data_IF_390091526810
#
_entry.id   IF_390091526810
#
_cell.length_a   1.000
_cell.length_b   1.000
_cell.length_c   1.000
_cell.angle_alpha   90.00
_cell.angle_beta   90.00
_cell.angle_gamma   90.00
#
_symmetry.space_group_name_H-M   'P 1'
#
loop_
_entity.id
_entity.type
_entity.pdbx_description
1 polymer ?
#
# COMPACT_ATOMS: atom_id res chain seq x y z
N UNK A 1 18.94 -2.06 0.43
CA UNK A 1 17.24 -2.23 -0.10
C UNK A 1 17.77 -3.23 -1.28
N UNK A 2 18.21 -3.11 -2.46
CA UNK A 2 18.83 -3.91 -3.37
C UNK A 2 18.77 -5.59 -3.01
N UNK A 3 19.58 -5.72 -1.99
CA UNK A 3 19.76 -7.17 -1.16
C UNK A 3 18.44 -7.70 -0.98
N UNK A 4 17.73 -6.66 -0.22
CA UNK A 4 15.97 -7.26 0.39
C UNK A 4 15.35 -7.43 -1.10
N UNK A 5 15.39 -6.62 -2.12
CA UNK A 5 14.44 -7.01 -3.00
C UNK A 5 14.43 -7.50 -4.10
N UNK A 6 15.74 -8.39 -4.13
CA UNK A 6 16.81 -9.04 -5.28
C UNK A 6 17.10 -8.36 -6.30
N UNK A 7 16.64 -6.77 -6.26
CA UNK A 7 17.35 -6.11 -7.10
C UNK A 7 18.51 -5.64 -7.66
N UNK A 8 18.77 -5.06 -8.84
CA UNK A 8 20.02 -4.99 -9.03
C UNK A 8 20.71 -3.69 -8.67
N UNK A 9 19.69 -2.28 -8.68
CA UNK A 9 20.06 -1.49 -8.38
C UNK A 9 18.67 -0.89 -7.21
N UNK A 10 19.05 0.31 -6.39
CA UNK A 10 17.68 0.85 -5.99
C UNK A 10 18.38 2.42 -5.84
N UNK A 11 17.15 3.31 -5.58
CA UNK A 11 17.92 4.72 -5.50
C UNK A 11 16.24 4.93 -4.15
N UNK A 12 17.08 5.85 -3.22
CA UNK A 12 16.58 6.47 -2.46
C UNK A 12 15.65 8.01 -2.45
N UNK A 13 14.91 8.45 -2.19
CA UNK A 13 14.58 10.04 -2.71
C UNK A 13 13.32 10.01 -1.03
N UNK A 14 13.05 11.48 -1.63
CA UNK A 14 12.37 12.45 -0.42
C UNK A 14 11.28 11.46 0.32
N UNK A 15 10.61 11.21 -0.20
CA UNK A 15 9.16 10.10 0.17
C UNK A 15 8.58 9.23 -1.02
N UNK A 16 7.59 8.73 -0.79
CA UNK A 16 7.21 7.54 -1.32
C UNK A 16 6.45 8.03 -2.55
N UNK A 17 5.58 9.54 -1.99
CA UNK A 17 4.97 10.33 -3.06
C UNK A 17 6.15 10.70 -4.03
N UNK A 18 6.89 10.96 -3.93
CA UNK A 18 8.15 11.83 -5.06
C UNK A 18 8.18 10.20 -5.71
N UNK A 19 8.73 9.05 -5.05
CA UNK A 19 9.29 7.71 -5.50
C UNK A 19 8.18 7.43 -6.95
N UNK A 20 7.41 7.84 -6.48
CA UNK A 20 6.16 7.55 -7.46
C UNK A 20 5.85 8.54 -8.92
N UNK A 21 6.19 9.72 -7.96
CA UNK A 21 6.29 10.39 -9.51
C UNK A 21 7.39 10.70 -10.29
N UNK A 22 8.68 10.44 -9.59
CA UNK A 22 9.78 10.52 -10.70
C UNK A 22 9.73 9.13 -11.42
N UNK A 23 9.46 8.05 -11.08
CA UNK A 23 9.20 6.91 -11.26
C UNK A 23 8.23 7.25 -12.97
N UNK A 24 6.95 7.54 -12.60
CA UNK A 24 6.18 8.30 -13.75
C UNK A 24 7.13 9.06 -14.86
N UNK A 25 7.27 10.03 -14.24
CA UNK A 25 7.65 11.09 -15.04
C UNK A 25 8.96 10.41 -15.99
N UNK A 26 9.75 9.88 -15.23
CA UNK A 26 11.06 9.26 -16.15
C UNK A 26 10.76 8.08 -17.14
N UNK A 27 9.61 7.32 -16.79
CA UNK A 27 9.71 5.78 -17.55
C UNK A 27 8.66 6.14 -19.03
N UNK A 28 7.27 7.02 -18.47
CA UNK A 28 6.03 7.06 -19.36
C UNK A 28 6.60 7.91 -20.25
N UNK A 29 6.51 7.94 -21.63
CA UNK A 29 6.90 8.62 -22.66
C UNK A 29 5.55 9.95 -22.70
N UNK A 30 6.07 10.57 -23.40
CA UNK A 30 4.99 12.03 -23.58
C UNK A 30 4.14 11.53 -24.55
N UNK A 31 2.91 11.62 -24.39
CA UNK A 31 1.81 10.86 -25.46
C UNK A 31 1.39 9.20 -24.87
N UNK A 32 2.42 9.19 -24.15
CA UNK A 32 2.24 7.39 -23.61
C UNK A 32 1.02 7.39 -22.72
N UNK A 33 0.92 5.65 -22.43
CA UNK A 33 -0.41 5.28 -21.69
C UNK A 33 0.24 4.80 -20.62
N UNK A 34 -0.61 4.47 -19.35
CA UNK A 34 -0.56 4.31 -18.08
C UNK A 34 -1.81 3.19 -17.90
N UNK A 35 -1.47 2.16 -17.07
CA UNK A 35 -3.03 1.47 -16.55
C UNK A 35 -2.71 1.81 -14.88
N UNK A 36 -3.81 1.76 -14.01
CA UNK A 36 -3.58 1.63 -12.97
C UNK A 36 -5.03 0.96 -12.54
N UNK A 37 -4.83 0.83 -10.84
CA UNK A 37 -6.58 0.42 -10.23
C UNK A 37 -7.09 1.46 -9.67
N UNK A 38 -8.47 1.22 -9.59
CA UNK A 38 -9.36 2.34 -8.75
C UNK A 38 -8.82 2.57 -7.25
N UNK A 39 -7.89 1.13 -6.65
CA UNK A 39 -7.26 1.29 -5.59
C UNK A 39 -6.08 2.26 -5.10
N UNK A 40 -5.81 2.52 -6.19
CA UNK A 40 -4.22 3.38 -6.49
C UNK A 40 -4.47 4.81 -5.43
N UNK A 41 -3.67 4.86 -4.82
CA UNK A 41 -3.27 5.99 -3.86
C UNK A 41 -3.22 6.96 -3.58
N UNK A 42 -4.46 7.60 -3.45
CA UNK A 42 -5.19 8.57 -3.75
C UNK A 42 -4.39 10.29 -4.13
N UNK A 43 -2.88 10.25 -3.65
CA UNK A 43 -1.97 11.48 -4.25
C UNK A 43 -1.70 10.84 -5.42
N UNK A 44 -1.48 9.32 -5.19
CA UNK A 44 -0.46 8.93 -6.60
C UNK A 44 -1.79 9.28 -8.01
N UNK A 45 -3.17 8.77 -7.71
CA UNK A 45 -3.90 9.11 -8.67
C UNK A 45 -4.35 10.72 -9.06
N UNK A 46 -4.35 11.41 -8.14
CA UNK A 46 -4.38 12.96 -8.28
C UNK A 46 -3.12 13.36 -9.64
N UNK A 47 -2.08 12.95 -9.02
CA UNK A 47 -0.91 13.34 -10.10
C UNK A 47 -1.13 12.62 -11.36
N UNK A 48 -1.80 11.63 -11.42
CA UNK A 48 -1.80 10.81 -12.69
C UNK A 48 -3.29 11.65 -13.28
N UNK A 49 -4.35 12.19 -12.75
CA UNK A 49 -5.27 12.66 -13.10
C UNK A 49 -5.24 14.31 -14.09
N UNK A 50 -3.88 15.07 -13.61
CA UNK A 50 -4.02 16.03 -13.13
C UNK A 50 -2.84 16.60 -14.06
N UNK A 51 -1.18 15.63 -13.71
CA UNK A 51 -0.72 16.02 -13.84
C UNK A 51 0.26 15.53 -15.62
N UNK A 52 0.46 14.36 -15.47
CA UNK A 52 0.24 13.44 -16.43
C UNK A 52 -0.40 13.74 -17.87
N UNK A 53 -1.35 14.43 -17.89
CA UNK A 53 -2.43 14.64 -19.12
C UNK A 53 -1.57 15.98 -19.86
N UNK A 54 -0.65 16.60 -18.74
CA UNK A 54 -0.35 18.64 -19.39
C UNK A 54 1.00 17.95 -20.36
N UNK A 55 1.36 16.31 -20.61
CA UNK A 55 2.26 15.91 -21.03
C UNK A 55 1.57 14.96 -22.41
N UNK A 56 0.26 14.85 -22.62
CA UNK A 56 -0.23 13.93 -23.58
C UNK A 56 -0.13 12.53 -22.55
N UNK A 57 -0.07 12.10 -21.72
CA UNK A 57 0.23 11.30 -21.26
C UNK A 57 -1.21 10.71 -20.47
N UNK A 58 -2.11 9.45 -20.98
CA UNK A 58 -3.21 9.01 -21.11
C UNK A 58 -3.71 7.83 -19.97
N UNK A 59 -4.84 7.72 -19.53
CA UNK A 59 -4.63 6.54 -18.24
C UNK A 59 -5.80 5.97 -18.27
N UNK A 60 -5.94 4.50 -18.38
CA UNK A 60 -6.97 3.59 -18.09
C UNK A 60 -6.90 2.86 -16.82
N UNK A 61 -8.20 2.93 -15.85
CA UNK A 61 -8.59 2.71 -15.10
C UNK A 61 -8.89 1.45 -14.52
N UNK A 62 -8.42 0.40 -14.01
CA UNK A 62 -9.13 -1.00 -14.08
C UNK A 62 -9.86 -1.27 -12.26
N UNK A 63 -10.85 -2.28 -12.51
CA UNK A 63 -10.79 -2.74 -10.56
C UNK A 63 -9.43 -3.63 -10.28
N UNK A 64 -9.07 -3.51 -9.17
CA UNK A 64 -8.31 -4.25 -8.67
C UNK A 64 -8.59 -5.86 -9.31
N UNK A 65 -7.57 -7.32 -9.83
CA UNK A 65 -7.99 -8.09 -9.94
C UNK A 65 -8.66 -8.41 -11.18
N UNK A 66 -9.04 -7.48 -11.61
CA UNK A 66 -10.23 -7.53 -13.33
C UNK A 66 -9.16 -7.59 -14.14
N UNK A 67 -8.75 -9.22 -14.51
CA UNK A 67 -7.33 -9.40 -15.37
C UNK A 67 -8.40 -8.93 -17.02
N UNK A 68 -9.58 -9.18 -17.25
CA UNK A 68 -10.32 -8.60 -18.39
C UNK A 68 -10.40 -7.68 -18.69
N UNK A 69 -10.49 -6.53 -17.89
CA UNK A 69 -10.23 -5.30 -18.03
C UNK A 69 -9.08 -4.90 -18.13
N UNK A 70 -7.74 -5.41 -17.49
CA UNK A 70 -5.99 -5.29 -17.59
C UNK A 70 -6.08 -5.79 -19.41
N UNK A 71 -6.11 -6.90 -19.73
CA UNK A 71 -5.93 -7.31 -20.89
C UNK A 71 -6.93 -6.49 -22.36
N UNK A 72 -7.96 -6.10 -22.46
CA UNK A 72 -8.72 -4.97 -22.82
C UNK A 72 -7.72 -3.85 -22.65
N UNK A 73 -7.48 -3.26 -21.79
CA UNK A 73 -6.60 -2.19 -21.57
C UNK A 73 -5.34 -2.42 -22.70
N UNK A 74 -4.44 -3.32 -22.28
CA UNK A 74 -3.19 -3.60 -22.90
C UNK A 74 -3.54 -3.97 -24.50
N UNK A 75 -4.64 -4.61 -24.77
CA UNK A 75 -5.15 -4.87 -26.17
C UNK A 75 -5.44 -3.67 -26.99
N UNK A 76 -6.03 -2.70 -26.57
CA UNK A 76 -6.81 -1.52 -27.31
C UNK A 76 -5.84 -0.32 -27.02
N UNK A 77 -4.68 -0.33 -26.38
CA UNK A 77 -3.75 0.81 -25.94
C UNK A 77 -2.44 0.45 -26.22
N UNK A 78 -0.89 1.19 -26.32
CA UNK A 78 -0.17 0.70 -26.71
C UNK A 78 0.41 1.46 -24.92
N UNK A 79 -0.02 0.61 -24.02
CA UNK A 79 0.31 0.92 -22.57
C UNK A 79 1.75 0.63 -22.30
N UNK A 80 2.59 1.92 -21.76
CA UNK A 80 3.67 2.04 -21.65
C UNK A 80 4.41 1.54 -20.07
N UNK A 81 3.39 1.42 -19.05
CA UNK A 81 3.42 1.11 -17.96
C UNK A 81 2.45 0.39 -17.13
N UNK A 82 1.95 -0.79 -16.31
CA UNK A 82 1.03 -0.79 -15.26
C UNK A 82 1.43 -0.68 -13.85
N UNK A 83 0.63 0.05 -13.19
CA UNK A 83 1.19 0.46 -11.90
C UNK A 83 -0.23 0.42 -10.85
N UNK A 84 0.65 0.01 -9.58
CA UNK A 84 -0.53 -0.94 -9.11
C UNK A 84 0.22 -0.99 -7.33
N UNK A 85 -0.81 -1.48 -6.36
CA UNK A 85 -0.26 -1.53 -5.04
C UNK A 85 -0.99 -3.01 -4.77
N UNK A 86 -0.06 -3.80 -3.77
CA UNK A 86 -0.23 -5.23 -3.39
C UNK A 86 0.37 -5.78 -2.76
N UNK A 87 -0.61 -5.49 -1.43
CA UNK A 87 -1.94 -5.47 -1.01
C UNK A 87 -2.42 -3.84 -1.32
N UNK A 88 -3.60 -3.51 -1.15
CA UNK A 88 -4.65 -2.36 -1.74
C UNK A 88 -4.64 -1.76 -0.64
N UNK A 89 -4.76 -0.01 -0.58
CA UNK A 89 -5.49 0.66 0.78
C UNK A 89 -6.49 1.10 0.02
N UNK A 90 -7.99 0.88 0.90
CA UNK A 90 -7.58 0.57 2.17
C UNK A 90 -8.30 -1.06 2.19
N UNK A 91 -8.56 -1.62 1.63
CA UNK A 91 -9.16 -2.88 1.64
C UNK A 91 -8.45 -4.14 1.02
N UNK A 92 -7.15 -3.85 1.43
CA UNK A 92 -6.07 -5.27 1.08
C UNK A 92 -5.85 -5.89 -0.16
N UNK A 93 -6.82 -5.49 -0.94
CA UNK A 93 -6.88 -6.34 -2.01
C UNK A 93 -5.72 -7.09 -2.84
N UNK A 94 -5.49 -7.67 -3.39
CA UNK A 94 -4.53 -8.65 -3.66
C UNK A 94 -4.39 -8.97 -5.40
N UNK A 95 -3.08 -8.64 -5.59
CA UNK A 95 -3.22 -8.63 -7.49
C UNK A 95 -1.96 -9.91 -7.72
N UNK A 96 -2.20 -10.59 -8.39
CA UNK A 96 -1.48 -12.26 -8.86
C UNK A 96 -0.17 -11.34 -9.66
N UNK A 97 0.95 -11.43 -8.89
CA UNK A 97 2.60 -10.35 -9.90
C UNK A 97 2.62 -11.19 -11.25
N UNK A 98 3.28 -12.59 -11.01
CA UNK A 98 3.43 -13.41 -11.88
C UNK A 98 2.46 -13.58 -12.92
N UNK A 99 1.00 -13.31 -12.93
CA UNK A 99 0.16 -13.40 -13.67
C UNK A 99 -0.04 -12.18 -14.72
N UNK A 100 -0.01 -11.05 -13.90
CA UNK A 100 0.16 -9.73 -14.61
C UNK A 100 1.05 -9.48 -15.20
N UNK A 101 2.56 -9.74 -14.52
CA UNK A 101 3.63 -9.74 -15.44
C UNK A 101 3.94 -9.75 -16.76
N UNK A 102 3.82 -11.53 -16.67
CA UNK A 102 3.49 -12.10 -18.33
C UNK A 102 2.43 -11.28 -19.13
N UNK A 103 1.15 -10.58 -18.81
CA UNK A 103 0.37 -10.44 -19.53
C UNK A 103 1.15 -8.65 -19.66
N UNK A 104 1.53 -8.28 -18.76
CA UNK A 104 2.36 -6.74 -19.35
C UNK A 104 3.22 -7.25 -20.67
N UNK A 105 4.39 -7.83 -19.93
CA UNK A 105 5.21 -8.37 -20.79
C UNK A 105 5.41 -8.72 -22.22
N UNK A 106 3.70 -9.57 -22.58
CA UNK A 106 3.76 -10.29 -23.65
C UNK A 106 3.07 -8.98 -24.57
N UNK A 107 2.83 -7.72 -24.12
CA UNK A 107 2.48 -6.38 -24.75
C UNK A 107 3.55 -5.24 -24.90
N UNK A 108 5.03 -5.78 -24.53
CA UNK A 108 5.83 -4.80 -24.64
C UNK A 108 5.86 -3.84 -23.01
N UNK A 109 4.70 -3.82 -22.12
CA UNK A 109 4.23 -2.95 -21.04
C UNK A 109 5.34 -3.14 -19.48
N UNK A 110 5.95 -2.22 -19.12
CA UNK A 110 6.45 -2.41 -17.83
C UNK A 110 5.35 -2.72 -16.50
N UNK A 111 5.61 -3.93 -15.63
CA UNK A 111 5.05 -3.50 -14.62
C UNK A 111 6.02 -3.14 -13.36
N UNK A 112 5.04 -1.86 -12.62
CA UNK A 112 5.47 -1.26 -11.17
C UNK A 112 4.53 -1.63 -10.09
N UNK A 113 5.29 -2.68 -9.36
CA UNK A 113 4.19 -3.04 -8.19
C UNK A 113 4.72 -1.91 -6.82
N UNK A 114 3.84 -1.22 -6.21
CA UNK A 114 4.36 -0.59 -5.11
C UNK A 114 4.06 -1.39 -3.57
N UNK A 115 4.73 -1.84 -3.34
CA UNK A 115 5.08 -2.65 -1.98
C UNK A 115 5.04 -2.49 -0.26
N UNK A 116 4.04 -0.95 -0.79
CA UNK A 116 4.45 -0.70 0.81
C UNK A 116 3.64 -1.56 1.88
N UNK A 117 2.78 -2.15 1.37
CA UNK A 117 1.50 -2.90 2.86
C UNK A 117 2.54 -4.04 2.81
N UNK A 118 3.24 -4.69 1.74
CA UNK A 118 3.89 -6.32 1.99
C UNK A 118 5.34 -5.95 2.86
N UNK A 119 5.69 -4.59 2.26
CA UNK A 119 7.05 -4.82 2.85
C UNK A 119 8.07 -5.77 2.32
N UNK A 120 9.62 -5.46 2.07
CA UNK A 120 10.36 -6.75 1.59
C UNK A 120 10.01 -7.79 2.45
N UNK A 121 10.21 -7.96 3.53
CA UNK A 121 9.88 -8.94 4.42
C UNK A 121 8.73 -10.10 3.99
N UNK A 122 7.52 -9.54 3.56
CA UNK A 122 6.00 -10.49 3.30
C UNK A 122 6.70 -10.80 1.59
N UNK A 123 6.90 -9.99 1.12
CA UNK A 123 6.48 -10.30 -0.56
C UNK A 123 7.82 -9.80 -1.57
N UNK A 124 7.97 -10.41 -2.39
CA UNK A 124 9.38 -10.13 -3.13
C UNK A 124 8.96 -10.01 -4.87
N UNK A 125 8.03 -8.69 -5.36
CA UNK A 125 7.30 -8.36 -6.18
C UNK A 125 8.48 -8.74 -7.62
N UNK A 126 9.69 -8.42 -7.25
CA UNK A 126 10.63 -8.31 -8.42
C UNK A 126 10.85 -10.23 -8.39
N UNK A 127 11.16 -10.86 -8.24
CA UNK A 127 10.96 -12.36 -8.05
C UNK A 127 10.02 -13.37 -8.57
N UNK A 128 8.79 -12.61 -8.82
CA UNK A 128 7.44 -12.33 -9.53
C UNK A 128 7.30 -11.85 -10.41
N UNK A 129 8.20 -11.13 -10.99
CA UNK A 129 8.40 -10.58 -12.27
C UNK A 129 7.81 -9.31 -12.80
N UNK A 130 7.50 -8.51 -11.40
CA UNK A 130 7.73 -7.38 -12.26
C UNK A 130 9.19 -6.29 -12.28
N UNK A 131 9.00 -4.97 -13.13
CA UNK A 131 10.27 -4.99 -13.29
C UNK A 131 10.74 -3.55 -12.24
N UNK A 132 9.84 -3.11 -11.57
CA UNK A 132 10.12 -2.32 -10.29
C UNK A 132 9.15 -2.27 -9.50
N UNK A 133 9.94 -2.11 -8.42
CA UNK A 133 9.42 -2.21 -6.94
C UNK A 133 9.52 -0.91 -6.13
N UNK A 134 8.29 -0.38 -6.10
CA UNK A 134 8.62 0.77 -4.88
C UNK A 134 8.03 0.46 -3.60
N UNK A 135 8.49 0.98 -2.71
CA UNK A 135 7.82 1.51 -1.15
C UNK A 135 8.42 2.86 -0.81
N UNK A 136 7.20 3.32 0.10
CA UNK A 136 7.20 4.35 1.04
C UNK A 136 7.87 4.56 1.85
N UNK A 137 8.89 4.64 2.17
CA UNK A 137 10.14 4.04 3.28
C UNK A 137 9.78 4.61 4.63
N UNK A 138 8.69 5.93 4.83
CA UNK A 138 8.26 6.43 5.77
C UNK A 138 7.69 5.15 6.10
N UNK A 139 7.17 4.16 5.67
CA UNK A 139 6.55 3.52 6.98
C UNK A 139 6.83 1.79 7.19
N UNK A 140 6.79 0.73 6.58
CA UNK A 140 7.59 -0.24 7.70
C UNK A 140 9.13 -0.45 7.17
N UNK A 141 9.71 0.27 6.47
CA UNK A 141 11.30 0.60 5.94
C UNK A 141 11.40 1.03 7.52
N UNK A 142 11.08 2.65 7.58
CA UNK A 142 11.61 3.37 8.64
C UNK A 142 10.91 2.26 9.94
N UNK A 143 9.66 2.48 9.70
CA UNK A 143 8.90 1.75 11.23
C UNK A 143 8.94 2.29 12.55
N UNK A 144 9.57 3.63 12.77
CA UNK A 144 9.28 3.72 13.90
C UNK A 144 8.54 5.54 13.96
N UNK A 145 7.80 5.89 13.01
CA UNK A 145 6.97 7.33 12.58
C UNK A 145 7.27 8.01 12.96
N UNK A 146 8.80 8.35 12.48
CA UNK A 146 9.82 9.46 12.80
C UNK A 146 10.69 10.11 11.56
N UNK A 147 10.39 9.58 10.32
CA UNK A 147 11.27 10.14 9.02
C UNK A 147 10.48 9.24 7.73
N UNK A 148 10.65 10.59 6.68
CA UNK A 148 10.00 10.34 5.37
C UNK A 148 11.09 9.62 4.61
N UNK A 149 10.74 9.24 3.74
CA UNK A 149 11.56 8.58 2.62
C UNK A 149 10.45 7.84 1.58
N UNK A 150 11.30 7.37 0.22
CA UNK A 150 10.50 6.55 -0.81
C UNK A 150 12.16 6.01 -1.55
N UNK A 151 12.16 4.69 -1.66
CA UNK A 151 12.97 3.95 -2.71
C UNK A 151 12.27 3.14 -4.17
N UNK A 152 13.08 3.64 -5.00
CA UNK A 152 12.59 2.59 -6.39
C UNK A 152 13.74 1.24 -6.43
N UNK A 153 13.35 0.26 -6.24
CA UNK A 153 14.50 -0.97 -6.98
C UNK A 153 13.96 -1.44 -7.59
N UNK A 154 15.07 -2.08 -8.46
CA UNK A 154 14.73 -2.82 -9.87
C UNK A 154 15.90 -3.21 -10.95
N UNK A 155 15.51 -3.53 -12.18
CA UNK A 155 17.07 -3.45 -13.27
C UNK A 155 17.68 -2.41 -13.25
N UNK A 156 19.43 -2.28 -13.17
CA UNK A 156 19.81 -0.91 -13.04
C UNK A 156 19.45 0.09 -14.22
N UNK A 157 19.34 -0.84 -15.51
CA UNK A 157 18.54 0.56 -16.41
C UNK A 157 17.73 1.03 -16.61
N UNK A 158 16.34 1.03 -15.64
CA UNK A 158 14.98 1.25 -15.15
C UNK A 158 15.82 2.46 -14.30
N UNK A 159 16.29 1.73 -13.04
CA UNK A 159 16.40 2.78 -12.02
C UNK A 159 17.56 3.89 -12.28
N UNK A 160 18.49 3.85 -13.21
CA UNK A 160 19.37 4.56 -13.72
C UNK A 160 18.58 5.50 -14.11
N UNK A 161 17.65 5.30 -15.42
CA UNK A 161 16.57 6.65 -15.48
C UNK A 161 15.80 7.53 -14.79
N UNK A 162 15.34 6.67 -14.03
CA UNK A 162 14.76 7.50 -12.82
C UNK A 162 15.74 7.90 -11.91
N UNK A 163 17.19 7.24 -11.70
CA UNK A 163 18.26 8.71 -10.60
C UNK A 163 18.92 9.56 -11.48
N UNK A 164 18.44 9.20 -13.46
CA UNK A 164 19.03 10.57 -13.67
C UNK A 164 18.48 11.66 -13.67
N UNK A 165 16.32 10.94 -13.64
CA UNK A 165 15.16 12.57 -13.88
C UNK A 165 15.55 12.85 -12.23
N UNK A 166 15.64 12.37 -11.46
CA UNK A 166 15.75 12.73 -9.48
C UNK A 166 16.99 13.78 -9.79
N UNK A 167 17.86 13.42 -10.38
CA UNK A 167 19.08 14.35 -9.75
C UNK A 167 18.72 15.71 -10.63
N UNK A 168 18.09 15.59 -11.69
CA UNK A 168 17.29 16.92 -12.18
C UNK A 168 16.50 18.11 -11.27
N UNK A 169 15.01 17.00 -10.98
CA UNK A 169 14.46 17.60 -9.93
C UNK A 169 14.56 17.78 -8.68
N UNK A 170 15.38 17.19 -8.42
CA UNK A 170 16.21 16.96 -6.91
C UNK A 170 15.29 16.84 -5.58
N UNK A 171 14.52 15.62 -5.59
CA UNK A 171 13.51 15.37 -4.42
C UNK A 171 14.59 14.25 -3.72
N UNK A 172 15.90 14.67 -2.85
CA UNK A 172 16.85 14.01 -2.54
C UNK A 172 16.45 13.35 -1.25
N UNK A 173 16.92 12.66 -0.63
CA UNK A 173 17.16 12.26 0.57
C UNK A 173 17.65 12.88 1.78
N UNK A 174 17.46 13.32 2.46
CA UNK A 174 18.60 13.95 3.93
C UNK A 174 19.15 12.81 4.39
N UNK A 175 20.65 12.96 4.60
CA UNK A 175 21.52 11.87 4.97
C UNK A 175 20.95 11.46 6.10
N UNK A 176 20.52 12.20 7.34
CA UNK A 176 19.74 11.84 9.04
C UNK A 176 18.96 11.28 8.48
N UNK A 177 17.95 11.52 7.51
CA UNK A 177 16.78 10.72 7.30
C UNK A 177 17.47 9.26 6.49
N UNK A 178 18.21 9.00 6.03
CA UNK A 178 18.80 8.12 5.40
C UNK A 178 18.88 6.98 6.83
N UNK A 179 19.72 7.69 7.42
CA UNK A 179 20.80 7.36 8.83
C UNK A 179 19.25 6.59 9.93
N UNK A 180 18.04 7.50 9.95
CA UNK A 180 17.29 7.11 10.62
C UNK A 180 16.76 5.69 9.91
N UNK A 181 16.63 5.19 8.47
CA UNK A 181 16.00 4.69 8.00
C UNK A 181 16.83 3.62 8.15
N UNK A 182 18.06 3.53 7.68
CA UNK A 182 18.81 2.37 7.81
C UNK A 182 19.06 1.83 9.40
N UNK A 183 19.19 2.56 10.77
CA UNK A 183 18.49 2.25 11.65
C UNK A 183 17.32 1.55 12.10
N UNK A 184 16.66 1.96 11.30
CA UNK A 184 15.10 1.32 11.80
C UNK A 184 15.18 0.12 10.85
N UNK A 185 15.97 -0.65 9.57
CA UNK A 185 15.89 -1.62 8.97
C UNK A 185 16.71 -2.59 9.35
N UNK A 186 17.15 -2.22 10.76
CA UNK A 186 18.18 -3.41 11.48
C UNK A 186 17.19 -4.21 12.43
N UNK A 187 15.73 -3.56 12.72
CA UNK A 187 14.90 -4.86 13.49
C UNK A 187 13.65 -4.86 12.16
N UNK A 188 13.99 -4.49 10.96
CA UNK A 188 12.67 -4.84 9.96
C UNK A 188 12.10 -6.23 10.34
N UNK A 189 12.92 -7.51 9.90
CA UNK A 189 12.60 -8.08 10.19
C UNK A 189 11.65 -9.11 11.78
N UNK A 190 11.96 -8.26 12.58
CA UNK A 190 11.83 -8.32 13.72
C UNK A 190 10.13 -7.81 13.78
N UNK A 191 10.11 -6.73 13.81
CA UNK A 191 8.87 -5.78 13.39
C UNK A 191 7.76 -6.71 12.95
N UNK A 192 8.20 -7.10 11.56
CA UNK A 192 7.47 -7.49 10.52
C UNK A 192 6.06 -8.46 10.89
N UNK A 193 7.17 -9.43 11.52
CA UNK A 193 6.69 -10.41 12.27
C UNK A 193 5.97 -10.35 13.34
N UNK A 194 6.37 -9.64 14.41
CA UNK A 194 5.79 -9.18 15.18
C UNK A 194 3.86 -8.52 14.66
N UNK A 195 4.41 -7.83 13.77
CA UNK A 195 2.96 -7.03 12.95
C UNK A 195 1.91 -8.42 12.40
N UNK A 196 2.61 -9.25 11.80
CA UNK A 196 2.28 -10.22 10.81
C UNK A 196 1.07 -11.30 12.06
N UNK A 197 1.57 -11.16 13.20
CA UNK A 197 1.39 -12.57 14.00
C UNK A 197 -0.14 -11.63 14.42
N UNK A 198 0.63 -10.58 15.28
CA UNK A 198 -0.58 -9.74 15.71
C UNK A 198 -1.67 -9.50 15.39
N UNK A 199 -1.40 -8.83 14.07
CA UNK A 199 -2.78 -9.13 12.95
C UNK A 199 -3.45 -9.53 12.33
N UNK A 200 -2.99 -11.24 12.32
CA UNK A 200 -3.63 -12.25 11.50
C UNK A 200 -4.26 -12.53 13.15
N UNK A 201 -4.11 -12.75 14.46
CA UNK A 201 -4.67 -13.51 15.49
C UNK A 201 -5.64 -12.00 15.86
N UNK A 202 -5.83 -11.04 15.80
CA UNK A 202 -6.83 -9.39 15.52
C UNK A 202 -7.41 -9.87 14.67
N UNK A 203 -7.28 -10.24 13.17
CA UNK A 203 -8.09 -9.97 12.45
C UNK A 203 -9.16 -11.37 12.31
N UNK A 204 -8.84 -12.32 13.10
CA UNK A 204 -9.83 -13.73 13.47
C UNK A 204 -10.21 -13.03 14.66
N UNK A 205 -10.33 -12.58 15.80
CA UNK A 205 -10.95 -11.97 16.60
C UNK A 205 -11.92 -11.45 15.86
N UNK A 206 -11.67 -10.02 15.04
CA UNK A 206 -12.67 -9.31 14.73
C UNK A 206 -13.48 -9.83 13.94
N UNK A 207 -13.08 -10.81 13.41
CA UNK A 207 -14.18 -11.17 11.95
C UNK A 207 -15.18 -12.32 12.80
N UNK A 208 -14.87 -12.73 14.00
CA UNK A 208 -16.22 -13.53 15.37
C UNK A 208 -16.16 -13.04 15.91
N UNK A 209 -16.18 -11.38 16.31
CA UNK A 209 -16.89 -10.22 16.91
C UNK A 209 -18.41 -9.85 16.40
N UNK A 210 -19.28 -10.07 17.20
CA UNK A 210 -20.62 -9.48 16.94
C UNK A 210 -20.92 -8.26 16.16
N UNK A 211 -20.13 -7.30 17.20
CA UNK A 211 -20.02 -5.99 16.48
C UNK A 211 -19.53 -5.62 15.14
N UNK A 212 -19.09 -6.78 14.66
CA UNK A 212 -18.25 -6.29 13.61
C UNK A 212 -18.64 -6.75 11.96
N UNK A 213 -18.82 -6.35 11.55
CA UNK A 213 -19.85 -6.22 9.88
C UNK A 213 -19.12 -6.53 9.07
N UNK A 214 -17.54 -6.80 9.02
CA UNK A 214 -17.21 -7.04 8.14
C UNK A 214 -15.31 -6.86 8.54
N UNK A 215 -14.13 -7.81 7.74
CA UNK A 215 -13.04 -7.65 8.04
C UNK A 215 -12.23 -8.13 6.41
N UNK A 216 -11.61 -7.29 7.01
CA UNK A 216 -10.62 -7.18 5.08
C UNK A 216 -8.90 -7.24 5.92
N UNK A 217 -8.79 -8.74 5.70
CA UNK A 217 -7.55 -9.01 5.69
C UNK A 217 -6.71 -10.35 5.27
N UNK A 218 -5.74 -10.39 3.69
CA UNK A 218 -5.30 -10.99 3.12
C UNK A 218 -5.22 -12.37 4.18
N UNK A 219 -4.89 -12.59 5.27
CA UNK A 219 -4.48 -13.77 5.92
C UNK A 219 -6.04 -14.41 5.83
N UNK A 220 -7.15 -13.98 5.76
CA UNK A 220 -8.64 -14.49 6.39
C UNK A 220 -8.87 -15.12 5.05
N UNK A 221 -9.46 -16.74 5.51
CA UNK A 221 -10.27 -17.03 4.06
C UNK A 221 -11.15 -16.63 3.58
N UNK A 222 -12.31 -15.53 4.32
CA UNK A 222 -12.78 -14.81 3.72
C UNK A 222 -12.59 -13.50 2.75
N UNK A 223 -11.12 -13.41 2.54
CA UNK A 223 -10.62 -12.13 2.03
C UNK A 223 -10.59 -12.81 0.44
N UNK A 224 -11.33 -12.04 -0.53
CA UNK A 224 -10.67 -13.00 -1.84
C UNK A 224 -10.48 -13.24 -2.63
N UNK A 225 -8.80 -12.27 -2.42
CA UNK A 225 -7.98 -12.81 -3.12
C UNK A 225 -6.86 -13.95 -1.84
N UNK A 226 -7.76 -14.34 -0.93
CA UNK A 226 -6.65 -15.27 0.17
C UNK A 226 -5.45 -16.11 -0.54
N UNK A 227 -6.22 -16.73 -1.67
CA UNK A 227 -5.16 -17.63 -2.53
C UNK A 227 -4.07 -17.10 -2.88
N UNK A 228 -4.31 -15.97 -3.30
CA UNK A 228 -3.21 -15.11 -4.26
C UNK A 228 -1.81 -14.66 -2.77
N UNK A 229 -2.97 -14.14 -2.26
CA UNK A 229 -1.65 -13.20 -0.72
C UNK A 229 -1.56 -14.98 -0.29
N UNK A 230 -1.85 -15.79 -0.11
CA UNK A 230 -0.89 -16.85 0.20
C UNK A 230 0.02 -18.03 -0.63
N UNK A 231 -0.62 -17.42 -2.05
CA UNK A 231 0.47 -18.16 -3.12
C UNK A 231 1.87 -16.81 -3.09
N UNK A 232 1.62 -15.94 -3.11
CA UNK A 232 2.76 -14.98 -3.24
C UNK A 232 3.49 -14.28 -1.81
N UNK A 233 3.08 -14.16 -0.82
CA UNK A 233 3.15 -13.46 0.47
C UNK A 233 3.65 -14.33 1.71
N UNK A 234 4.88 -14.47 2.15
CA UNK A 234 5.24 -15.35 3.26
C UNK A 234 4.58 -14.60 4.81
N UNK A 235 3.93 -13.39 4.67
CA UNK A 235 3.07 -12.99 5.72
C UNK A 235 2.35 -11.59 5.23
N UNK A 236 1.27 -11.46 6.11
CA UNK A 236 0.17 -10.42 5.21
C UNK A 236 -0.21 -9.64 5.90
N UNK A 237 0.89 -8.53 6.65
CA UNK A 237 1.03 -7.32 7.09
C UNK A 237 0.36 -7.14 8.16
N UNK A 238 0.61 -6.06 8.84
CA UNK A 238 0.35 -5.51 9.90
C UNK A 238 -0.86 -4.23 10.50
N UNK A 239 -1.51 -4.58 9.19
CA UNK A 239 -2.70 -3.69 8.69
C UNK A 239 -4.10 -4.42 8.77
N UNK A 240 -5.12 -4.14 9.47
CA UNK A 240 -6.03 -5.02 9.19
C UNK A 240 -7.69 -3.98 9.23
N UNK A 241 -8.63 -3.58 7.96
CA UNK A 241 -9.16 -2.90 7.98
C UNK A 241 -10.43 -3.65 7.97
N UNK A 242 -11.70 -3.40 8.94
CA UNK A 242 -12.72 -3.44 9.16
C UNK A 242 -14.40 -2.63 9.60
N UNK A 243 -14.86 -2.98 8.56
CA UNK A 243 -16.49 -2.21 9.24
C UNK A 243 -17.08 -2.86 10.53
N UNK A 244 -17.25 -2.03 11.68
CA UNK A 244 -18.26 -1.96 12.33
C UNK A 244 -19.31 -1.95 12.32
N UNK A 245 -20.30 -2.58 13.00
CA UNK A 245 -21.52 -3.01 12.75
C UNK A 245 -22.69 -1.97 13.60
N UNK A 246 -22.57 -0.92 12.42
CA UNK A 246 -23.10 0.48 13.25
C UNK A 246 -22.91 2.15 12.38
N UNK A 247 -23.54 2.65 12.60
CA UNK A 247 -23.64 4.19 11.65
C UNK A 247 -22.04 4.61 12.05
N UNK A 248 -22.15 5.80 11.16
CA UNK A 248 -20.96 7.48 11.46
C UNK A 248 -21.04 7.17 13.31
N UNK A 249 -21.97 7.50 13.74
CA UNK A 249 -21.75 8.02 15.35
C UNK A 249 -21.36 6.64 16.13
N UNK A 250 -21.78 5.05 15.85
CA UNK A 250 -21.28 4.82 16.67
C UNK A 250 -19.63 3.87 16.25
N UNK A 251 -19.23 4.07 15.01
CA UNK A 251 -17.73 4.16 14.49
C UNK A 251 -16.79 5.12 15.28
N UNK A 252 -17.72 6.47 15.38
CA UNK A 252 -16.98 7.31 16.26
C UNK A 252 -16.98 7.02 17.22
N UNK A 253 -17.55 6.86 18.12
CA UNK A 253 -17.61 6.41 19.45
C UNK A 253 -16.89 5.08 19.69
N UNK A 254 -16.29 4.10 18.87
CA UNK A 254 -15.55 2.95 18.79
C UNK A 254 -14.35 3.86 19.01
N UNK A 255 -13.75 4.04 17.96
CA UNK A 255 -12.46 5.25 17.89
C UNK A 255 -12.18 5.70 18.83
N UNK A 256 -13.16 7.01 19.03
CA UNK A 256 -12.86 7.77 20.60
C UNK A 256 -12.88 7.18 21.62
N UNK A 257 -13.06 5.81 21.60
CA UNK A 257 -12.69 4.70 23.02
C UNK A 257 -11.42 4.17 23.21
N UNK A 258 -10.82 3.57 22.17
CA UNK A 258 -9.73 3.37 22.29
C UNK A 258 -8.47 4.06 23.10
N UNK A 259 -7.61 3.44 23.51
CA UNK A 259 -6.43 3.93 24.31
C UNK A 259 -5.39 3.42 23.91
N UNK A 260 -4.65 2.88 23.03
CA UNK A 260 -3.65 2.23 23.07
C UNK A 260 -3.33 2.96 21.37
N UNK A 261 -4.18 2.76 20.41
CA UNK A 261 -3.18 3.49 19.22
C UNK A 261 -3.61 5.12 19.19
N UNK A 262 -2.73 5.18 18.59
CA UNK A 262 -3.14 7.16 17.69
C UNK A 262 -3.99 7.46 16.86
N UNK A 263 -4.84 8.17 17.06
CA UNK A 263 -5.92 8.35 16.07
C UNK A 263 -4.81 9.86 15.04
N UNK A 264 -4.86 8.89 13.89
CA UNK A 264 -3.35 9.09 12.97
C UNK A 264 -3.85 9.10 11.41
N UNK A 265 -3.33 9.58 10.71
CA UNK A 265 -2.50 9.17 9.39
C UNK A 265 -0.97 8.12 9.22
N UNK A 266 -1.08 7.32 8.76
CA UNK A 266 0.21 6.71 8.82
C UNK A 266 -0.17 5.00 9.19
N UNK A 267 1.09 4.72 8.98
CA UNK A 267 1.37 2.73 9.80
C UNK A 267 2.35 2.29 9.47
N UNK A 268 2.35 1.36 10.29
CA UNK A 268 3.87 0.18 9.78
C UNK A 268 4.79 0.60 10.88
N UNK A 269 4.83 2.21 11.83
CA UNK A 269 5.36 1.69 13.18
C UNK A 269 5.25 0.94 14.01
N UNK A 270 6.26 1.23 14.81
CA UNK A 270 5.75 0.74 16.49
C UNK A 270 4.90 0.61 16.72
N UNK A 271 4.19 2.21 17.27
CA UNK A 271 2.80 2.51 17.70
C UNK A 271 1.86 1.96 17.08
N UNK A 272 0.52 1.56 17.62
CA UNK A 272 -0.46 1.21 17.06
C UNK A 272 -1.27 2.75 16.23
N UNK A 273 -1.91 2.32 15.12
CA UNK A 273 -2.46 3.42 14.80
C UNK A 273 -3.83 2.89 14.11
N UNK A 274 -4.98 4.20 14.56
CA UNK A 274 -6.23 3.78 13.84
C UNK A 274 -6.77 5.19 13.33
N UNK A 275 -7.43 4.96 12.02
CA UNK A 275 -7.88 6.41 11.52
C UNK A 275 -9.29 5.68 10.74
N UNK A 276 -10.28 6.29 10.41
CA UNK A 276 -11.61 6.26 9.56
C UNK A 276 -11.76 6.65 8.58
N UNK A 277 -10.93 6.23 7.13
CA UNK A 277 -10.78 6.90 5.99
C UNK A 277 -11.82 7.72 5.56
N UNK A 278 -13.07 7.09 5.90
CA UNK A 278 -14.15 8.17 5.51
C UNK A 278 -14.07 9.70 6.00
N UNK A 279 -13.20 10.03 6.79
CA UNK A 279 -12.84 10.80 7.77
C UNK A 279 -11.32 12.07 7.01
N UNK A 280 -10.26 10.42 7.34
CA UNK A 280 -9.20 11.42 7.18
C UNK A 280 -8.77 11.67 5.75
N UNK A 281 -9.00 10.83 4.81
CA UNK A 281 -8.92 11.04 3.48
C UNK A 281 -10.00 11.15 2.22
N UNK A 282 -10.95 11.03 2.82
CA UNK A 282 -12.06 11.65 1.86
C UNK A 282 -13.32 11.90 2.72
N UNK A 283 -13.25 13.09 3.51
CA UNK A 283 -14.01 13.97 3.92
C UNK A 283 -14.91 15.03 3.00
N UNK A 284 -13.63 15.36 2.11
CA UNK A 284 -14.08 16.31 1.21
C UNK A 284 -14.61 15.72 0.23
N UNK A 285 -15.32 14.13 0.06
CA UNK A 285 -16.18 13.92 -1.36
C UNK A 285 -16.85 12.43 -1.13
N UNK A 286 -17.96 12.82 -0.34
CA UNK A 286 -18.91 11.74 -0.84
C UNK A 286 -19.16 11.27 -1.77
N UNK A 287 -19.26 11.69 -3.12
CA UNK A 287 -19.07 10.71 -4.40
C UNK A 287 -18.24 9.94 -4.78
N UNK A 288 -16.87 10.25 -3.91
CA UNK A 288 -15.36 9.31 -4.48
C UNK A 288 -15.85 8.68 -3.42
N UNK A 289 -16.36 8.48 -2.05
CA UNK A 289 -16.39 7.50 -1.23
C UNK A 289 -17.58 6.35 -1.49
N UNK A 290 -18.46 6.87 -2.58
CA UNK A 290 -19.39 6.08 -2.86
C UNK A 290 -18.82 5.13 -3.83
N UNK A 291 -18.38 5.99 -4.78
CA UNK A 291 -17.42 5.02 -5.92
C UNK A 291 -16.59 4.00 -5.50
N UNK A 292 -15.63 3.96 -4.82
CA UNK A 292 -14.74 3.62 -3.96
C UNK A 292 -15.09 2.97 -2.82
N UNK A 293 -16.23 2.85 -2.64
CA UNK A 293 -16.98 1.77 -1.46
C UNK A 293 -16.31 2.15 -0.35
N UNK A 294 -15.92 3.47 0.13
CA UNK A 294 -15.40 3.76 1.52
C UNK A 294 -16.69 3.89 2.18
N UNK A 295 -17.51 3.40 3.01
CA UNK A 295 -18.18 3.39 3.88
C UNK A 295 -18.39 4.06 5.46
N UNK A 296 -19.08 4.77 5.92
CA UNK A 296 -19.00 5.46 7.58
C UNK A 296 -18.06 4.52 8.20
N UNK A 297 -18.72 3.70 7.83
CA UNK A 297 -18.52 2.36 9.32
C UNK A 297 -16.49 1.85 9.16
N UNK A 298 -16.09 2.18 7.74
CA UNK A 298 -14.93 1.83 7.42
C UNK A 298 -13.83 2.47 8.80
N UNK A 299 -13.23 1.25 9.11
CA UNK A 299 -11.64 1.83 10.11
C UNK A 299 -10.74 0.81 9.33
N UNK A 300 -9.82 1.76 9.18
CA UNK A 300 -8.02 1.14 9.32
C UNK A 300 -7.97 1.17 10.16
N UNK A 301 -6.87 -0.09 10.99
CA UNK A 301 -6.04 -0.34 12.15
C UNK A 301 -4.69 -0.91 11.31
N UNK A 302 -3.59 -0.04 12.03
CA UNK A 302 -2.18 -0.18 11.73
C UNK A 302 -1.64 -0.77 13.17
N UNK A 303 -1.62 -2.12 13.07
CA UNK A 303 -1.16 -3.04 14.39
C UNK A 303 0.59 -2.53 14.45
N UNK A 304 0.63 -2.13 15.82
CA UNK A 304 2.48 -1.83 16.09
C UNK A 304 2.66 -3.18 16.60
N UNK A 305 3.75 -3.22 17.90
CA UNK A 305 4.53 -4.31 18.45
C UNK A 305 3.99 -4.17 19.76
N UNK A 306 2.76 -4.09 20.31
CA UNK A 306 2.55 -4.24 21.43
C UNK A 306 2.09 -5.44 21.51
N UNK A 307 2.17 -5.73 22.82
CA UNK A 307 1.36 -7.13 23.40
C UNK A 307 0.34 -7.35 22.62
N UNK A 308 -0.17 -8.50 22.24
CA UNK A 308 -1.55 -8.95 21.42
C UNK A 308 -2.49 -8.65 23.02
N UNK A 309 -2.42 -9.28 24.24
CA UNK A 309 -3.85 -8.87 24.93
C UNK A 309 -3.76 -7.48 25.01
N UNK A 310 -3.22 -6.76 25.24
CA UNK A 310 -3.04 -5.23 25.57
C UNK A 310 -4.53 -4.96 24.39
N UNK A 311 -3.78 -4.70 23.48
CA UNK A 311 -4.37 -4.37 21.99
C UNK A 311 -5.86 -4.97 21.93
N UNK A 312 -6.15 -6.00 21.90
CA UNK A 312 -7.53 -6.95 21.91
C UNK A 312 -8.63 -6.32 23.41
N UNK A 313 -7.51 -6.37 24.25
CA UNK A 313 -8.26 -5.50 25.95
C UNK A 313 -9.18 -4.56 25.48
N UNK A 314 -8.08 -3.59 24.33
CA UNK A 314 -8.36 -2.27 24.13
C UNK A 314 -9.57 -1.71 23.22
N UNK A 315 -9.29 -2.82 22.23
CA UNK A 315 -10.50 -2.68 21.44
C UNK A 315 -11.52 -3.56 21.60
N UNK A 316 -11.36 -4.76 22.68
CA UNK A 316 -12.69 -5.01 23.39
C UNK A 316 -13.60 -4.13 23.95
N UNK A 317 -13.03 -3.36 24.66
CA UNK A 317 -13.55 -2.39 26.08
C UNK A 317 -13.98 -1.13 25.21
N UNK A 318 -13.55 -0.76 24.29
CA UNK A 318 -14.10 0.37 22.50
C UNK A 318 -15.15 -0.65 22.22
N UNK A 319 -15.39 -2.14 21.96
CA UNK A 319 -16.51 -2.05 21.37
C UNK A 319 -17.42 -2.59 22.39
N UNK A 320 -17.45 -2.56 23.62
CA UNK A 320 -18.27 -2.45 24.67
C UNK A 320 -19.08 -0.97 24.42
N UNK A 321 -18.54 -0.34 24.15
CA UNK A 321 -19.35 1.45 23.93
C UNK A 321 -19.99 1.92 22.90
N UNK A 322 -20.56 0.47 22.10
CA UNK A 322 -21.10 0.45 20.57
C UNK A 322 -22.30 -0.18 20.99
#
# INVERSE_FOLDING_TARGET
>A
MSALEKAESTVFVASGMYASVAMLSALVPAGGHVVTTTDCYRKTRIYMETELPKRGITMTVIRPADMDALQNALDNNNVSLFFTETPTNPFLRCIDIDLVSKMCHSKGALLCIDSTFASPINQKALTLGADLVIHSATKYIAGHNDVIGGCISGRDELVSKVRIYHHVVGGVLNPNAAYLILRGMKTLHLRVQCQNNTAMRMAQFLEEHPKIARVYYPGLPSHPEHHIAKSQMTGFGGVVSFEVAGDFDATRRFIDSVKIPYHAPSFGGCESIIDQPAIMSYWDSKEQREIYGIKDNLIRFSIGVEDFEDLKNDVVQALDKI
#
